data_IF_394001722947
#
_entry.id   IF_394001722947
#
_cell.length_a   1.000
_cell.length_b   1.000
_cell.length_c   1.000
_cell.angle_alpha   90.00
_cell.angle_beta   90.00
_cell.angle_gamma   90.00
#
_symmetry.space_group_name_H-M   'P 1'
#
loop_
_entity.id
_entity.type
_entity.pdbx_description
1 polymer ?
#
# COMPACT_ATOMS: atom_id res chain seq x y z
N UNK A 1 72.14 -20.46 30.22
CA UNK A 1 71.91 -20.10 28.89
C UNK A 1 71.04 -20.99 27.57
N UNK A 2 70.16 -21.44 28.25
CA UNK A 2 69.03 -22.50 27.26
C UNK A 2 67.12 -21.71 27.25
N UNK A 3 67.26 -20.88 28.09
CA UNK A 3 65.89 -20.15 28.38
C UNK A 3 65.64 -18.72 27.36
N UNK A 4 66.61 -18.17 26.56
CA UNK A 4 66.71 -16.96 26.14
C UNK A 4 66.78 -17.50 24.56
N UNK A 5 66.30 -19.08 24.25
CA UNK A 5 66.76 -19.15 22.69
C UNK A 5 65.00 -20.04 22.28
N UNK A 6 64.39 -20.10 23.40
CA UNK A 6 63.11 -20.47 23.62
C UNK A 6 61.84 -18.94 22.66
N UNK A 7 62.30 -18.07 23.53
CA UNK A 7 61.70 -16.17 23.36
C UNK A 7 62.10 -16.45 22.00
N UNK A 8 63.36 -16.18 21.03
CA UNK A 8 63.59 -15.83 20.09
C UNK A 8 62.55 -17.13 19.30
N UNK A 9 61.97 -18.17 19.52
CA UNK A 9 61.27 -18.59 18.27
C UNK A 9 59.75 -18.50 18.29
N UNK A 10 59.29 -17.63 19.40
CA UNK A 10 57.61 -17.72 19.17
C UNK A 10 57.80 -16.10 18.37
N UNK A 11 58.57 -15.50 18.03
CA UNK A 11 58.62 -14.00 17.34
C UNK A 11 58.70 -13.91 16.10
N UNK A 12 58.87 -15.23 15.50
CA UNK A 12 59.02 -15.65 13.78
C UNK A 12 57.92 -16.31 13.47
N UNK A 13 56.86 -16.58 14.27
CA UNK A 13 55.47 -16.81 13.94
C UNK A 13 54.36 -15.84 13.06
N UNK A 14 55.07 -14.79 13.22
CA UNK A 14 54.17 -13.22 13.54
C UNK A 14 54.69 -13.00 11.94
N UNK A 15 54.25 -14.77 10.84
CA UNK A 15 54.18 -14.14 9.83
C UNK A 15 53.36 -12.57 8.95
N UNK A 16 53.62 -12.06 7.94
CA UNK A 16 53.20 -10.77 7.25
C UNK A 16 51.46 -11.09 7.05
N UNK A 17 50.47 -10.25 7.89
CA UNK A 17 49.44 -10.81 7.37
C UNK A 17 49.46 -9.38 6.18
N UNK A 18 49.64 -10.33 4.81
CA UNK A 18 49.73 -9.89 3.81
C UNK A 18 48.05 -8.87 3.37
N UNK A 19 49.40 -7.26 3.55
CA UNK A 19 48.23 -6.19 2.77
C UNK A 19 47.08 -6.81 2.02
N UNK A 20 45.70 -7.59 1.92
CA UNK A 20 44.54 -7.75 0.88
C UNK A 20 44.29 -6.24 0.89
N UNK A 21 45.22 -6.28 -0.36
CA UNK A 21 44.32 -5.25 -1.34
C UNK A 21 43.16 -5.20 -1.46
N UNK A 22 42.35 -4.16 -0.61
CA UNK A 22 41.06 -4.08 -1.13
C UNK A 22 40.88 -3.87 -2.05
N UNK A 23 39.89 -4.49 -2.93
CA UNK A 23 39.24 -4.84 -3.94
C UNK A 23 39.21 -3.27 -4.66
N UNK A 24 39.03 -2.71 -5.91
CA UNK A 24 38.88 -1.84 -6.16
C UNK A 24 36.83 -1.43 -5.92
N UNK A 25 36.38 -0.18 -5.70
CA UNK A 25 35.22 -0.41 -5.41
C UNK A 25 34.71 -0.59 -6.99
N UNK A 26 33.03 -1.27 -7.51
CA UNK A 26 32.75 -1.43 -8.15
C UNK A 26 31.77 -0.20 -8.90
N UNK A 27 31.95 0.50 -10.04
CA UNK A 27 31.16 1.30 -10.47
C UNK A 27 29.47 0.71 -10.63
N UNK A 28 29.57 -0.38 -11.58
CA UNK A 28 28.63 -1.49 -11.98
C UNK A 28 27.77 -1.32 -10.88
N UNK A 29 28.29 -1.75 -9.58
CA UNK A 29 27.27 -2.19 -7.69
C UNK A 29 26.11 -1.22 -7.98
N UNK A 30 27.43 0.68 -7.76
CA UNK A 30 27.14 1.90 -7.64
C UNK A 30 25.86 1.98 -7.91
N UNK A 31 25.96 1.61 -9.51
CA UNK A 31 24.68 2.44 -10.45
C UNK A 31 23.84 1.49 -10.29
N UNK A 32 23.84 0.00 -10.12
CA UNK A 32 22.65 -0.70 -10.06
C UNK A 32 21.41 -0.71 -8.03
N UNK A 33 22.88 -0.15 -7.52
CA UNK A 33 22.67 -0.19 -6.20
C UNK A 33 21.07 1.71 -6.00
N UNK A 34 21.93 2.38 -6.72
CA UNK A 34 21.13 3.78 -7.12
C UNK A 34 19.56 3.24 -8.15
N UNK A 35 19.87 2.72 -8.87
CA UNK A 35 18.60 2.32 -9.98
C UNK A 35 17.60 1.75 -9.11
N UNK A 36 18.70 0.86 -8.53
CA UNK A 36 17.30 -0.67 -8.15
C UNK A 36 16.74 0.48 -6.27
N UNK A 37 17.11 1.64 -5.78
CA UNK A 37 16.72 2.03 -4.58
C UNK A 37 15.43 3.15 -5.33
N UNK A 38 16.18 3.85 -6.59
CA UNK A 38 14.96 4.53 -7.06
C UNK A 38 13.81 3.66 -7.95
N UNK A 39 13.95 2.75 -8.22
CA UNK A 39 12.89 1.75 -9.15
C UNK A 39 12.13 1.40 -7.54
N UNK A 40 12.71 0.83 -6.43
CA UNK A 40 11.85 0.51 -5.74
C UNK A 40 10.96 1.60 -4.60
N UNK A 41 11.72 2.59 -4.81
CA UNK A 41 11.16 4.07 -4.17
C UNK A 41 9.70 4.34 -4.67
N UNK A 42 9.63 4.37 -6.08
CA UNK A 42 8.47 4.54 -6.97
C UNK A 42 7.15 3.21 -7.26
N UNK A 43 7.41 2.23 -7.22
CA UNK A 43 6.63 0.78 -7.38
C UNK A 43 6.63 -0.23 -6.33
N UNK A 44 7.93 -0.24 -5.11
CA UNK A 44 7.69 -0.79 -3.64
C UNK A 44 7.94 -2.58 -3.76
N UNK A 45 6.85 -3.16 -4.12
CA UNK A 45 6.91 -4.92 -4.53
C UNK A 45 6.63 -4.67 -5.82
N UNK A 46 5.56 -4.07 -6.59
CA UNK A 46 5.70 -4.14 -7.63
C UNK A 46 7.09 -3.87 -8.57
N UNK A 47 7.75 -3.07 -8.50
CA UNK A 47 9.18 -3.02 -8.84
C UNK A 47 10.25 -4.44 -8.97
N UNK A 48 9.83 -5.30 -8.09
CA UNK A 48 10.72 -6.71 -8.92
C UNK A 48 9.94 -7.31 -10.11
N UNK A 49 8.79 -6.93 -10.55
CA UNK A 49 8.31 -7.04 -11.81
C UNK A 49 8.42 -6.31 -12.88
N UNK A 50 8.64 -5.33 -12.83
CA UNK A 50 9.06 -3.96 -13.52
C UNK A 50 10.16 -4.52 -14.50
N UNK A 51 10.51 -3.96 -16.09
CA UNK A 51 10.93 -4.82 -16.90
C UNK A 51 12.56 -3.85 -16.71
N UNK A 52 12.56 -2.52 -15.79
CA UNK A 52 13.53 -1.89 -15.84
C UNK A 52 14.48 -2.31 -14.33
N UNK A 53 14.18 -3.61 -13.99
CA UNK A 53 15.04 -4.67 -13.15
C UNK A 53 15.86 -5.52 -14.24
N UNK A 54 15.82 -5.26 -15.02
CA UNK A 54 16.58 -6.49 -16.14
C UNK A 54 17.76 -5.80 -15.58
N UNK A 55 18.26 -4.68 -16.60
CA UNK A 55 19.42 -4.11 -16.65
C UNK A 55 20.11 -3.96 -15.06
N UNK A 56 19.08 -4.15 -13.84
CA UNK A 56 19.72 -3.35 -13.17
C UNK A 56 20.51 -5.15 -12.25
N UNK A 57 19.98 -6.44 -12.74
CA UNK A 57 20.24 -7.56 -12.98
C UNK A 57 22.01 -8.05 -13.29
N UNK A 58 21.91 -7.47 -14.90
CA UNK A 58 22.72 -7.54 -15.28
C UNK A 58 23.95 -6.96 -15.02
N UNK A 59 23.79 -5.35 -14.89
CA UNK A 59 24.98 -4.41 -13.81
C UNK A 59 25.53 -5.41 -12.61
N UNK A 60 24.43 -6.26 -11.74
CA UNK A 60 24.97 -6.75 -10.39
C UNK A 60 25.78 -8.31 -10.80
N UNK A 61 25.71 -8.76 -12.20
CA UNK A 61 26.01 -10.20 -12.66
C UNK A 61 27.81 -9.78 -13.45
N UNK A 62 27.78 -8.26 -13.69
CA UNK A 62 29.24 -8.09 -14.32
C UNK A 62 29.88 -7.69 -13.26
N UNK A 63 29.79 -7.61 -12.24
CA UNK A 63 30.29 -6.97 -10.99
C UNK A 63 31.65 -8.04 -10.78
N UNK A 64 32.84 -7.64 -11.32
CA UNK A 64 33.83 -8.96 -11.08
C UNK A 64 34.27 -9.43 -9.20
N UNK A 65 34.63 -10.38 -9.49
CA UNK A 65 35.08 -10.95 -8.06
C UNK A 65 35.98 -10.45 -7.55
N UNK A 66 36.66 -9.74 -7.91
CA UNK A 66 37.75 -9.22 -7.45
C UNK A 66 37.83 -8.01 -6.59
N UNK A 67 36.31 -7.25 -7.32
CA UNK A 67 35.65 -6.40 -6.39
C UNK A 67 35.44 -6.29 -4.71
N UNK A 68 35.63 -5.38 -3.80
CA UNK A 68 35.48 -5.22 -2.94
C UNK A 68 33.60 -5.23 -2.21
N UNK A 69 32.88 -5.02 -3.67
CA UNK A 69 31.41 -4.73 -3.72
C UNK A 69 30.96 -6.29 -4.23
N UNK A 70 31.65 -7.67 -4.67
CA UNK A 70 31.23 -8.52 -5.51
C UNK A 70 30.33 -9.11 -4.37
N UNK A 71 30.44 -9.65 -3.37
CA UNK A 71 29.61 -10.09 -2.11
C UNK A 71 28.35 -9.39 -2.05
N UNK A 72 28.05 -8.03 -2.15
CA UNK A 72 26.97 -7.53 -2.14
C UNK A 72 26.73 -7.24 -3.20
N UNK A 73 27.21 -7.47 -3.92
CA UNK A 73 26.54 -7.69 -5.80
C UNK A 73 25.40 -8.71 -5.64
N UNK A 74 26.19 -10.03 -5.53
CA UNK A 74 25.54 -11.12 -5.21
C UNK A 74 24.29 -11.33 -4.45
N UNK A 75 24.56 -10.95 -3.20
CA UNK A 75 23.53 -10.76 -2.52
C UNK A 75 22.00 -10.28 -2.81
N UNK A 76 22.38 -8.51 -3.23
CA UNK A 76 21.52 -8.37 -4.11
C UNK A 76 20.92 -9.25 -5.04
N UNK A 77 21.60 -9.22 -6.03
CA UNK A 77 21.52 -10.44 -7.02
C UNK A 77 20.07 -11.23 -6.22
N UNK A 78 20.53 -12.14 -5.60
CA UNK A 78 19.88 -13.25 -4.66
C UNK A 78 18.84 -12.43 -4.46
N UNK A 79 18.28 -11.70 -3.66
CA UNK A 79 17.20 -10.67 -3.42
C UNK A 79 16.04 -10.26 -4.28
N UNK A 80 16.72 -10.00 -5.17
CA UNK A 80 15.96 -9.66 -6.37
C UNK A 80 15.23 -10.58 -6.87
N UNK A 81 16.16 -11.73 -7.62
CA UNK A 81 15.23 -12.58 -8.05
C UNK A 81 14.17 -13.46 -6.92
N UNK A 82 14.93 -13.88 -5.63
CA UNK A 82 13.69 -14.30 -4.70
C UNK A 82 12.42 -12.97 -4.40
N UNK A 83 12.84 -12.18 -4.69
CA UNK A 83 11.56 -11.05 -4.35
C UNK A 83 10.74 -11.46 -5.63
N UNK A 84 11.31 -11.60 -7.01
CA UNK A 84 10.33 -12.13 -8.11
C UNK A 84 9.64 -13.02 -8.07
N UNK A 85 10.06 -13.79 -7.79
CA UNK A 85 9.81 -15.62 -7.28
C UNK A 85 8.89 -15.36 -6.21
N UNK A 86 8.72 -14.44 -5.07
CA UNK A 86 7.89 -14.46 -4.14
C UNK A 86 6.63 -13.78 -4.83
N UNK A 87 6.98 -12.49 -5.62
CA UNK A 87 5.15 -11.53 -6.29
C UNK A 87 4.58 -12.24 -7.05
N UNK A 88 5.08 -13.01 -7.98
CA UNK A 88 4.59 -13.92 -8.93
C UNK A 88 4.13 -14.90 -8.11
N UNK A 89 4.81 -15.65 -7.12
CA UNK A 89 3.60 -16.39 -6.40
C UNK A 89 2.60 -15.74 -5.53
N UNK A 90 2.45 -14.83 -4.91
CA UNK A 90 1.36 -14.27 -4.67
C UNK A 90 0.54 -13.62 -5.39
N UNK A 91 0.75 -13.55 -6.82
CA UNK A 91 0.29 -12.64 -7.97
C UNK A 91 -0.39 -14.17 -8.30
N UNK A 92 -0.30 -15.17 -8.34
CA UNK A 92 -0.58 -16.56 -8.94
C UNK A 92 -1.79 -17.03 -8.46
N UNK A 93 -1.46 -16.68 -6.89
CA UNK A 93 -2.59 -17.49 -5.77
C UNK A 93 -3.55 -16.43 -5.50
N UNK A 94 -2.87 -15.56 -6.00
CA UNK A 94 -4.54 -14.32 -6.02
C UNK A 94 -5.24 -14.48 -7.31
N UNK A 95 -4.97 -15.05 -8.29
CA UNK A 95 -5.85 -14.69 -9.53
C UNK A 95 -6.52 -16.31 -9.59
N UNK A 96 -5.68 -16.85 -8.76
CA UNK A 96 -6.15 -18.61 -8.39
C UNK A 96 -7.43 -18.40 -7.59
N UNK A 97 -7.33 -17.55 -6.45
CA UNK A 97 -8.53 -17.02 -5.64
C UNK A 97 -9.79 -16.36 -6.09
N UNK A 98 -9.69 -15.52 -6.83
CA UNK A 98 -10.21 -15.20 -7.46
C UNK A 98 -11.28 -16.11 -8.68
N UNK A 99 -10.41 -17.03 -9.58
CA UNK A 99 -11.29 -17.83 -10.15
C UNK A 99 -11.72 -18.69 -9.38
N UNK A 100 -11.47 -19.18 -8.55
CA UNK A 100 -12.12 -20.43 -7.32
C UNK A 100 -13.58 -19.68 -6.95
N UNK A 101 -13.40 -18.60 -6.55
CA UNK A 101 -14.61 -17.86 -5.97
C UNK A 101 -15.84 -17.43 -6.69
N UNK A 102 -14.94 -17.25 -7.93
CA UNK A 102 -16.16 -17.38 -9.69
C UNK A 102 -16.46 -18.20 -9.94
N UNK A 103 -16.23 -19.60 -9.61
CA UNK A 103 -16.88 -21.21 -9.72
C UNK A 103 -17.88 -21.24 -9.46
N UNK A 104 -19.23 -21.03 -10.27
CA UNK A 104 -20.57 -21.81 -9.53
C UNK A 104 -20.93 -22.69 -8.75
N UNK A 105 -21.40 -22.47 -7.66
CA UNK A 105 -21.35 -23.58 -6.98
C UNK A 105 -22.21 -24.86 -7.72
N UNK A 106 -21.49 -26.08 -8.00
CA UNK A 106 -21.87 -27.00 -8.43
C UNK A 106 -22.68 -28.13 -7.76
N UNK A 107 -24.25 -27.49 -7.44
CA UNK A 107 -25.00 -28.97 -6.78
C UNK A 107 -25.44 -28.77 -5.66
N UNK A 108 -25.42 -26.98 -5.12
CA UNK A 108 -26.10 -26.48 -3.14
C UNK A 108 -27.31 -27.53 -3.77
N UNK A 109 -27.97 -28.32 -3.49
CA UNK A 109 -29.83 -28.81 -3.46
C UNK A 109 -29.63 -27.86 -2.15
N UNK A 110 -30.76 -27.14 -2.07
CA UNK A 110 -31.21 -26.29 -0.93
C UNK A 110 -31.82 -27.21 -0.58
N UNK A 111 -32.03 -28.23 0.69
CA UNK A 111 -32.80 -29.24 0.84
C UNK A 111 -33.48 -28.36 2.13
N UNK A 112 -34.63 -27.52 1.80
CA UNK A 112 -35.59 -26.83 2.53
C UNK A 112 -36.32 -27.78 3.72
N UNK A 113 -35.42 -28.26 4.76
CA UNK A 113 -35.93 -29.08 5.83
C UNK A 113 -36.85 -28.47 6.49
N UNK A 114 -38.66 -28.64 6.85
CA UNK A 114 -39.27 -28.10 7.69
C UNK A 114 -38.69 -28.11 8.80
N UNK A 115 -39.02 -26.42 9.23
CA UNK A 115 -38.59 -25.96 10.12
C UNK A 115 -39.45 -26.17 11.51
N UNK A 116 -39.27 -27.00 12.67
CA UNK A 116 -39.72 -27.04 14.15
C UNK A 116 -40.43 -25.71 14.22
N UNK A 117 -41.38 -25.60 15.18
CA UNK A 117 -41.52 -24.27 15.46
C UNK A 117 -40.88 -23.50 16.36
N UNK A 118 -40.68 -22.40 15.93
CA UNK A 118 -39.52 -21.90 16.83
C UNK A 118 -39.52 -21.51 18.42
N UNK A 119 -38.75 -22.17 18.73
CA UNK A 119 -38.02 -21.75 20.60
C UNK A 119 -37.99 -20.05 20.29
N UNK A 120 -38.34 -19.52 21.68
CA UNK A 120 -38.20 -17.82 21.68
C UNK A 120 -36.58 -17.83 21.47
N UNK A 121 -36.44 -17.10 20.23
CA UNK A 121 -35.02 -16.42 20.12
C UNK A 121 -34.45 -15.69 21.12
N UNK A 122 -33.61 -16.20 21.68
CA UNK A 122 -32.58 -15.51 22.61
C UNK A 122 -32.31 -14.19 21.71
N UNK A 123 -31.62 -13.22 22.34
CA UNK A 123 -31.28 -11.82 21.21
C UNK A 123 -30.24 -12.42 20.34
N UNK A 124 -30.09 -11.91 19.42
CA UNK A 124 -29.23 -12.26 17.97
C UNK A 124 -27.90 -11.54 19.05
N UNK A 125 -26.87 -12.30 18.84
CA UNK A 125 -25.27 -11.67 19.15
C UNK A 125 -25.08 -11.28 17.89
N UNK A 126 -25.47 -9.86 17.12
CA UNK A 126 -25.77 -9.13 15.94
C UNK A 126 -23.65 -8.49 16.32
N UNK A 127 -22.76 -9.05 16.17
CA UNK A 127 -21.79 -8.90 16.06
C UNK A 127 -21.32 -7.62 15.22
N UNK A 128 -20.51 -6.49 15.56
CA UNK A 128 -21.09 -5.25 15.53
C UNK A 128 -20.58 -5.19 13.97
N UNK A 129 -20.99 -4.27 13.19
CA UNK A 129 -21.38 -4.19 12.02
C UNK A 129 -19.57 -3.99 11.57
N UNK A 130 -19.80 -4.74 10.15
CA UNK A 130 -18.02 -4.61 9.95
C UNK A 130 -17.84 -3.83 8.44
N UNK A 131 -19.04 -2.70 8.53
CA UNK A 131 -18.93 -1.60 7.87
C UNK A 131 -20.00 -0.42 7.92
N UNK A 132 -19.56 0.75 7.62
CA UNK A 132 -20.75 2.21 7.62
C UNK A 132 -22.40 1.53 7.33
N UNK A 133 -23.08 1.43 8.04
CA UNK A 133 -23.85 1.38 7.95
C UNK A 133 -25.35 2.24 7.72
N UNK A 134 -26.18 2.37 7.67
CA UNK A 134 -27.19 3.43 7.94
C UNK A 134 -27.80 3.90 8.92
N UNK A 135 -27.87 4.72 9.41
CA UNK A 135 -27.94 4.95 11.19
C UNK A 135 -27.19 5.18 12.07
N UNK A 136 -25.86 4.64 11.88
CA UNK A 136 -24.89 4.92 12.66
C UNK A 136 -24.15 5.99 12.68
N UNK A 137 -23.71 6.28 13.89
CA UNK A 137 -22.89 7.38 14.19
C UNK A 137 -21.75 7.66 13.73
N UNK A 138 -21.47 9.28 13.28
CA UNK A 138 -20.39 9.49 12.33
C UNK A 138 -19.16 9.13 13.12
N UNK A 139 -19.28 9.73 14.23
CA UNK A 139 -18.48 9.73 15.14
C UNK A 139 -17.78 8.22 15.52
N UNK A 140 -18.83 7.39 15.43
CA UNK A 140 -18.22 5.84 15.53
C UNK A 140 -17.54 5.05 14.53
N UNK A 141 -18.23 5.92 13.17
CA UNK A 141 -17.12 5.58 11.51
C UNK A 141 -15.40 5.63 11.88
N UNK A 142 -15.77 6.92 12.08
CA UNK A 142 -14.46 7.61 12.91
C UNK A 142 -13.58 6.98 14.22
N UNK A 143 -14.22 6.37 14.96
CA UNK A 143 -13.46 5.79 16.32
C UNK A 143 -12.83 4.20 15.34
N UNK A 144 -13.70 3.81 14.69
CA UNK A 144 -13.83 2.66 14.21
C UNK A 144 -13.18 2.16 12.81
N UNK A 145 -12.41 3.23 12.14
CA UNK A 145 -12.06 3.05 11.12
C UNK A 145 -11.69 4.60 10.42
N UNK A 146 -11.26 5.28 10.94
CA UNK A 146 -11.02 6.55 10.69
C UNK A 146 -9.36 6.43 10.10
N UNK A 147 -8.86 5.90 10.14
CA UNK A 147 -7.40 5.43 9.55
C UNK A 147 -8.06 4.90 7.76
N UNK A 148 -9.00 4.67 7.73
CA UNK A 148 -9.86 4.63 6.00
C UNK A 148 -10.58 5.39 5.39
N UNK A 149 -11.44 6.18 6.68
CA UNK A 149 -12.62 6.62 6.25
C UNK A 149 -12.10 8.11 6.44
N UNK A 150 -12.26 9.27 5.48
CA UNK A 150 -11.46 10.95 5.74
C UNK A 150 -12.49 11.65 5.28
N UNK A 151 -12.81 12.59 5.65
CA UNK A 151 -13.65 13.60 5.27
C UNK A 151 -13.81 14.13 4.01
N UNK A 152 -14.67 13.94 2.78
CA UNK A 152 -15.00 14.10 1.48
C UNK A 152 -15.23 15.59 1.55
N UNK A 153 -15.77 15.56 0.15
CA UNK A 153 -16.10 16.94 -0.40
C UNK A 153 -17.99 17.35 -0.08
N UNK A 154 -18.28 18.22 0.46
CA UNK A 154 -19.81 18.12 0.74
C UNK A 154 -20.86 18.26 -0.34
N UNK A 155 -21.31 17.15 -0.18
CA UNK A 155 -22.73 17.14 -1.32
C UNK A 155 -23.70 17.55 -0.83
N UNK A 156 -24.68 18.65 -2.34
CA UNK A 156 -26.11 19.09 -1.85
C UNK A 156 -27.27 17.53 -2.59
N UNK A 157 -27.76 17.23 -1.56
CA UNK A 157 -28.41 16.30 -1.39
C UNK A 157 -29.61 16.89 -1.81
N UNK A 158 -30.62 16.32 -2.97
CA UNK A 158 -32.36 16.76 -3.25
C UNK A 158 -32.92 16.91 -2.05
N UNK A 159 -33.45 18.49 -2.11
CA UNK A 159 -34.22 18.77 -0.98
C UNK A 159 -33.99 18.73 0.74
N UNK A 160 -32.91 18.42 1.06
CA UNK A 160 -31.99 18.38 1.65
C UNK A 160 -30.54 19.92 2.24
N UNK A 161 -30.15 20.10 1.09
CA UNK A 161 -29.27 20.59 1.27
C UNK A 161 -27.60 20.03 1.49
N UNK A 162 -26.39 21.17 1.09
CA UNK A 162 -25.42 20.60 1.89
C UNK A 162 -25.08 19.35 2.70
N UNK A 163 -24.89 18.31 2.73
CA UNK A 163 -24.73 17.25 3.09
C UNK A 163 -22.74 17.04 3.74
N UNK A 164 -22.70 16.45 4.91
CA UNK A 164 -20.94 16.37 5.00
C UNK A 164 -20.73 15.02 4.33
N UNK A 165 -19.78 14.44 4.22
CA UNK A 165 -19.33 13.22 3.58
C UNK A 165 -18.13 12.43 4.04
N UNK A 166 -18.60 11.12 4.08
CA UNK A 166 -16.94 10.27 4.09
C UNK A 166 -16.24 9.59 3.47
N UNK A 167 -15.35 9.69 2.47
CA UNK A 167 -14.91 8.73 1.62
C UNK A 167 -13.61 7.92 1.64
N UNK A 168 -13.52 7.01 1.04
CA UNK A 168 -12.87 5.50 1.66
C UNK A 168 -11.46 6.43 1.50
N UNK A 169 -10.30 6.40 1.82
CA UNK A 169 -9.15 6.58 1.37
C UNK A 169 -8.84 5.68 0.21
N UNK A 170 -8.31 6.44 -0.47
CA UNK A 170 -7.39 5.75 -2.10
C UNK A 170 -6.29 5.04 -1.73
N UNK A 171 -6.33 4.09 -1.19
CA UNK A 171 -4.79 3.13 -0.59
C UNK A 171 -5.48 1.88 -0.66
N UNK A 172 -4.13 0.74 -1.02
CA UNK A 172 -4.79 -0.51 -1.31
C UNK A 172 -5.53 -1.24 -0.16
N UNK A 173 -4.55 -0.83 0.66
CA UNK A 173 -5.12 -1.30 2.39
C UNK A 173 -6.69 -1.15 2.34
N UNK A 174 -7.07 0.31 2.52
CA UNK A 174 -8.34 0.36 2.67
C UNK A 174 -9.55 0.06 1.71
N UNK A 175 -9.00 -0.45 0.16
CA UNK A 175 -9.77 -0.83 -0.55
C UNK A 175 -9.97 -2.59 -0.28
N UNK A 176 -9.04 -3.05 -0.11
CA UNK A 176 -8.63 -4.46 0.19
C UNK A 176 -9.80 -4.39 1.34
N UNK A 177 -9.63 -3.89 2.58
CA UNK A 177 -10.56 -3.85 3.39
C UNK A 177 -12.07 -3.23 3.88
N UNK A 178 -12.39 -2.78 3.10
CA UNK A 178 -13.59 -2.23 2.64
C UNK A 178 -14.31 -2.08 1.17
N UNK A 179 -14.33 -3.65 0.66
CA UNK A 179 -14.51 -3.79 -0.76
C UNK A 179 -16.12 -2.77 -1.47
N UNK A 180 -15.70 -2.18 -2.66
CA UNK A 180 -17.08 -1.50 -3.10
C UNK A 180 -17.55 -0.20 -2.31
N UNK A 181 -16.53 0.34 -1.38
CA UNK A 181 -16.87 1.60 -0.77
C UNK A 181 -16.07 2.46 -1.50
N UNK A 182 -14.88 2.36 -2.38
CA UNK A 182 -14.09 3.09 -3.24
C UNK A 182 -14.97 3.81 -4.26
N UNK A 183 -16.38 2.97 -4.89
CA UNK A 183 -17.19 3.65 -5.44
C UNK A 183 -18.54 4.49 -4.64
N UNK A 184 -18.11 4.06 -3.26
CA UNK A 184 -19.63 4.95 -2.69
C UNK A 184 -18.77 6.53 -1.80
N UNK A 185 -20.11 6.89 -1.42
CA UNK A 185 -19.58 7.89 -0.30
C UNK A 185 -20.55 7.84 0.58
N UNK A 186 -20.39 7.69 2.51
CA UNK A 186 -20.86 7.96 3.09
C UNK A 186 -21.86 9.31 3.28
N UNK A 187 -23.25 9.69 3.28
CA UNK A 187 -23.85 11.10 3.46
C UNK A 187 -23.96 11.18 4.60
N UNK A 188 -23.70 12.00 5.51
CA UNK A 188 -24.07 12.11 6.58
C UNK A 188 -25.13 13.32 7.15
N UNK A 189 -25.76 12.84 7.68
CA UNK A 189 -27.15 14.80 8.32
C UNK A 189 -27.01 14.12 9.92
N UNK A 190 -26.88 15.22 10.43
CA UNK A 190 -26.90 15.22 12.46
C UNK A 190 -26.06 14.20 12.83
N UNK A 191 -25.22 14.65 12.47
CA UNK A 191 -23.68 13.41 13.12
C UNK A 191 -24.22 11.70 12.57
N UNK A 192 -25.19 11.38 11.76
CA UNK A 192 -25.39 9.84 11.93
C UNK A 192 -25.18 9.67 10.32
N UNK A 193 -25.46 8.72 10.00
CA UNK A 193 -25.04 8.12 8.08
C UNK A 193 -26.51 7.78 7.51
N UNK A 194 -27.01 9.05 6.86
CA UNK A 194 -28.35 9.40 6.05
C UNK A 194 -28.05 8.03 4.71
N UNK A 195 -27.15 8.36 4.35
CA UNK A 195 -26.91 6.87 3.05
C UNK A 195 -25.86 6.48 2.39
N UNK A 196 -25.62 5.99 1.85
CA UNK A 196 -24.52 5.04 1.13
C UNK A 196 -24.84 5.30 -0.76
N UNK A 197 -24.25 6.65 -0.98
CA UNK A 197 -24.34 6.98 -2.03
C UNK A 197 -23.36 6.33 -3.03
N UNK A 198 -23.96 5.84 -4.18
CA UNK A 198 -22.69 5.40 -5.20
C UNK A 198 -22.19 6.36 -6.21
N UNK A 199 -21.11 6.58 -6.37
CA UNK A 199 -20.46 7.83 -7.14
C UNK A 199 -20.75 7.81 -8.15
N UNK A 200 -21.40 7.07 -9.08
CA UNK A 200 -22.15 7.18 -10.41
C UNK A 200 -23.41 7.42 -9.86
N UNK A 201 -23.84 7.77 -8.99
CA UNK A 201 -25.29 8.59 -8.33
C UNK A 201 -25.25 10.26 -8.06
N UNK A 202 -23.69 10.29 -8.10
CA UNK A 202 -23.85 12.00 -7.49
C UNK A 202 -23.28 12.52 -9.10
N UNK A 203 -24.21 13.53 -9.49
CA UNK A 203 -24.16 14.55 -10.47
C UNK A 203 -22.96 15.63 -9.93
N UNK A 204 -22.01 15.95 -10.55
CA UNK A 204 -20.55 16.79 -10.21
C UNK A 204 -21.48 18.01 -10.64
N UNK A 205 -22.37 18.71 -10.55
CA UNK A 205 -22.60 20.05 -10.77
C UNK A 205 -21.22 21.24 -10.44
N UNK A 206 -20.42 21.75 -11.45
CA UNK A 206 -19.16 22.82 -11.50
C UNK A 206 -20.03 24.07 -11.01
N UNK A 207 -20.27 24.55 -9.59
CA UNK A 207 -20.13 25.54 -9.63
C UNK A 207 -19.13 26.63 -9.77
N UNK A 208 -19.45 27.86 -10.97
CA UNK A 208 -19.00 28.77 -11.43
C UNK A 208 -18.58 29.78 -10.36
N UNK A 209 -17.82 29.74 -9.64
CA UNK A 209 -17.39 30.84 -8.71
C UNK A 209 -17.77 32.17 -9.17
N UNK A 210 -18.84 33.49 -8.24
CA UNK A 210 -18.80 34.30 -9.00
C UNK A 210 -17.47 35.29 -9.04
N UNK A 211 -16.85 35.37 -9.73
CA UNK A 211 -15.69 36.35 -10.31
C UNK A 211 -15.41 37.51 -8.99
N UNK A 212 -14.52 37.79 -8.70
CA UNK A 212 -14.54 38.74 -8.20
C UNK A 212 -14.79 40.06 -8.33
N UNK A 213 -15.47 40.93 -7.37
CA UNK A 213 -16.25 42.03 -7.47
C UNK A 213 -15.01 43.27 -8.30
N UNK A 214 -15.44 44.12 -9.29
CA UNK A 214 -14.68 44.93 -10.16
C UNK A 214 -14.90 45.83 -9.21
N UNK A 215 -13.63 46.50 -8.39
CA UNK A 215 -13.02 47.44 -7.57
C UNK A 215 -13.14 48.58 -8.58
N UNK A 216 -14.35 49.54 -8.66
CA UNK A 216 -14.25 50.25 -9.30
C UNK A 216 -13.57 51.35 -9.20
N UNK A 217 -12.99 51.88 -10.40
CA UNK A 217 -11.42 52.56 -10.07
C UNK A 217 -11.99 54.04 -9.62
N UNK A 218 -12.19 55.08 -8.68
CA UNK A 218 -12.44 56.03 -7.95
C UNK A 218 -11.12 57.07 -8.26
N UNK A 219 -11.28 57.83 -9.52
CA UNK A 219 -10.73 59.25 -9.62
C UNK A 219 -10.12 59.90 -8.62
N UNK A 220 -8.70 60.43 -8.39
CA UNK A 220 -8.74 61.03 -7.49
C UNK A 220 -9.02 62.34 -7.85
N UNK A 221 -9.73 63.21 -6.78
CA UNK A 221 -10.04 64.97 -6.40
C UNK A 221 -9.15 65.38 -5.90
N UNK A 222 -8.57 66.58 -6.54
CA UNK A 222 -7.13 66.82 -5.71
C UNK A 222 -7.30 67.67 -4.14
N UNK A 223 -6.41 68.11 -4.10
CA UNK A 223 -5.99 69.42 -3.40
C UNK A 223 -4.40 70.00 -3.55
#
# INVERSE_FOLDING_TARGET
>A
MRALRWLLLCVLLLGPIGCRKEGEHSKAYAEATEEFNALYGRHVEDAYLMPEMAPIEQKLESVPESSADYARARELLKRIRSGRERVEAEKAAREHAIRDALQPAEGGRFVEEPAPPPAPAGPPDAGAPEHPAVGMDAAEIQKRWGDCFRPGTPLEVVGRGARETLELRDTLYCRQHHPGFDQQVVVIEGGKVLALAPRKDIKTERVEEPGPPQRGATAPAGR
#
